data_IF_811926627216
#
_entry.id   IF_811926627216
#
_cell.length_a   1.000
_cell.length_b   1.000
_cell.length_c   1.000
_cell.angle_alpha   90.00
_cell.angle_beta   90.00
_cell.angle_gamma   90.00
#
_symmetry.space_group_name_H-M   'P 1'
#
loop_
_entity.id
_entity.type
_entity.pdbx_description
1 polymer ?
#
# COMPACT_ATOMS: atom_id res chain seq x y z
N UNK A 1 25.74 -23.95 20.55
CA UNK A 1 27.12 -23.25 19.43
C UNK A 1 27.86 -24.00 18.57
N UNK A 2 27.86 -24.13 17.61
CA UNK A 2 28.35 -25.00 16.89
C UNK A 2 28.62 -23.74 15.36
N UNK A 3 30.00 -23.32 15.01
CA UNK A 3 30.46 -22.34 13.99
C UNK A 3 31.36 -23.67 13.25
N UNK A 4 31.47 -23.02 11.88
CA UNK A 4 32.07 -23.92 10.92
C UNK A 4 32.27 -22.93 9.94
N UNK A 5 33.03 -22.99 8.76
CA UNK A 5 33.68 -21.89 8.45
C UNK A 5 33.71 -21.23 6.85
N UNK A 6 34.50 -20.11 6.94
CA UNK A 6 35.01 -19.48 5.60
C UNK A 6 35.10 -20.03 4.45
N UNK A 7 35.25 -20.33 3.64
CA UNK A 7 35.82 -20.24 2.01
C UNK A 7 35.78 -19.32 1.05
N UNK A 8 37.61 -19.19 1.06
CA UNK A 8 37.44 -17.93 0.21
C UNK A 8 38.13 -18.99 -1.23
N UNK A 9 37.44 -18.61 -2.26
CA UNK A 9 37.79 -18.26 -3.66
C UNK A 9 38.10 -17.12 -4.59
N UNK A 10 39.62 -16.70 -4.26
CA UNK A 10 40.20 -16.22 -5.41
C UNK A 10 39.97 -16.21 -6.56
N UNK A 11 40.03 -16.11 -7.91
CA UNK A 11 40.24 -15.95 -9.21
C UNK A 11 40.08 -14.53 -9.52
N UNK A 12 41.50 -13.92 -10.32
CA UNK A 12 41.60 -12.70 -11.03
C UNK A 12 41.45 -12.91 -12.69
N UNK A 13 41.11 -12.68 -13.48
CA UNK A 13 41.85 -12.19 -14.86
C UNK A 13 41.06 -10.98 -15.54
N UNK A 14 42.56 -10.27 -15.59
CA UNK A 14 41.98 -8.77 -16.53
C UNK A 14 42.07 -9.28 -17.74
N UNK A 15 41.54 -8.36 -18.68
CA UNK A 15 41.92 -7.65 -19.99
C UNK A 15 41.39 -6.12 -20.56
N UNK A 16 42.30 -5.37 -20.59
CA UNK A 16 42.38 -4.52 -20.87
C UNK A 16 42.21 -4.22 -22.63
N UNK A 17 41.24 -3.37 -22.79
CA UNK A 17 41.07 -2.60 -24.16
C UNK A 17 40.81 -0.97 -24.12
N UNK A 18 41.30 -0.20 -25.00
CA UNK A 18 40.93 1.05 -24.38
C UNK A 18 40.51 1.98 -26.13
N UNK A 19 39.07 2.47 -26.32
CA UNK A 19 39.10 3.56 -27.33
C UNK A 19 37.84 4.65 -26.67
N UNK A 20 38.14 5.68 -26.70
CA UNK A 20 37.30 6.84 -26.23
C UNK A 20 35.57 6.92 -26.57
N UNK A 21 34.76 7.82 -25.56
CA UNK A 21 33.75 8.61 -26.13
C UNK A 21 33.84 9.30 -25.00
N UNK A 22 33.93 10.91 -25.75
CA UNK A 22 33.51 12.14 -24.64
C UNK A 22 32.20 12.57 -24.54
N UNK A 23 31.69 12.24 -23.42
CA UNK A 23 29.98 12.78 -23.60
C UNK A 23 29.32 12.94 -22.19
N UNK A 24 30.03 13.93 -21.59
CA UNK A 24 28.61 14.24 -20.48
C UNK A 24 28.28 13.46 -19.27
N UNK A 25 28.98 14.13 -17.90
CA UNK A 25 28.72 14.34 -16.77
C UNK A 25 27.28 14.61 -16.53
N UNK A 26 25.98 14.02 -16.42
CA UNK A 26 25.17 14.25 -15.77
C UNK A 26 25.32 13.15 -14.34
N UNK A 27 24.86 13.35 -13.33
CA UNK A 27 24.75 12.22 -12.33
C UNK A 27 23.38 12.06 -12.64
N UNK A 28 23.83 10.45 -12.77
CA UNK A 28 22.19 9.22 -12.71
C UNK A 28 21.96 9.70 -10.65
N UNK A 29 21.01 10.56 -11.14
CA UNK A 29 19.87 10.16 -9.91
C UNK A 29 19.61 8.68 -9.33
N UNK A 30 19.45 8.29 -8.12
CA UNK A 30 19.07 6.53 -8.14
C UNK A 30 17.86 6.55 -8.43
N UNK A 31 17.70 5.75 -9.68
CA UNK A 31 16.41 4.69 -9.74
C UNK A 31 15.74 4.46 -8.55
N UNK A 32 14.70 5.02 -8.72
CA UNK A 32 13.66 4.96 -7.01
C UNK A 32 13.17 3.55 -7.63
N UNK A 33 13.55 2.61 -7.30
CA UNK A 33 13.05 1.01 -7.25
C UNK A 33 11.95 1.54 -6.62
N UNK A 34 10.61 1.93 -7.30
CA UNK A 34 9.62 2.16 -6.96
C UNK A 34 8.58 0.95 -6.64
N UNK A 35 9.04 -0.35 -6.00
CA UNK A 35 8.57 -1.11 -5.62
C UNK A 35 6.83 -1.36 -6.01
N UNK A 36 6.25 -1.69 -6.98
CA UNK A 36 5.17 -1.43 -7.12
C UNK A 36 4.33 -1.77 -6.34
N UNK A 37 3.96 -1.55 -5.79
CA UNK A 37 2.59 -1.51 -4.60
C UNK A 37 1.47 -1.67 -5.62
N UNK A 38 0.87 -2.90 -5.43
CA UNK A 38 -0.61 -3.42 -6.42
C UNK A 38 -1.67 -2.54 -5.26
N UNK A 39 -2.38 -1.17 -5.89
CA UNK A 39 -3.46 -0.99 -5.02
C UNK A 39 -4.35 -1.85 -4.84
N UNK A 40 -4.49 -3.31 -4.25
CA UNK A 40 -5.50 -4.39 -3.62
C UNK A 40 -7.30 -4.20 -3.43
N UNK A 41 -7.05 -2.84 -3.99
CA UNK A 41 -8.54 -2.81 -4.69
C UNK A 41 -9.17 -3.75 -5.47
N UNK A 42 -10.23 -4.86 -5.14
CA UNK A 42 -10.83 -5.53 -6.22
C UNK A 42 -11.29 -4.88 -6.92
N UNK A 43 -10.70 -5.00 -8.24
CA UNK A 43 -10.81 -4.39 -9.60
C UNK A 43 -11.89 -5.03 -10.21
N UNK A 44 -12.57 -5.12 -10.26
CA UNK A 44 -13.50 -6.30 -11.81
C UNK A 44 -14.31 -7.42 -11.36
N UNK A 45 -14.89 -6.76 -10.58
CA UNK A 45 -16.71 -8.05 -9.51
C UNK A 45 -17.49 -7.00 -9.47
N UNK A 46 -18.91 -7.16 -9.44
CA UNK A 46 -20.00 -6.10 -8.34
C UNK A 46 -19.82 -6.19 -7.26
N UNK A 47 -19.19 -5.11 -6.61
CA UNK A 47 -18.94 -5.38 -5.37
C UNK A 47 -20.51 -4.65 -5.04
N UNK A 48 -21.02 -5.66 -3.96
CA UNK A 48 -22.01 -5.47 -2.66
C UNK A 48 -22.27 -4.82 -1.32
N UNK A 49 -23.53 -4.59 -1.54
CA UNK A 49 -23.18 -3.85 0.08
C UNK A 49 -22.67 -2.60 0.51
N UNK A 50 -22.21 -2.52 1.13
CA UNK A 50 -21.41 -1.16 2.17
C UNK A 50 -20.19 -1.29 1.54
N UNK A 51 -19.55 -2.34 1.21
CA UNK A 51 -18.11 -2.16 0.08
C UNK A 51 -18.00 -1.19 -0.86
N UNK A 52 -19.53 -1.14 -1.72
CA UNK A 52 -19.49 -0.62 -2.95
C UNK A 52 -19.81 1.19 -2.31
N UNK A 53 -19.81 1.51 -1.65
CA UNK A 53 -20.03 2.50 -1.24
C UNK A 53 -18.83 3.58 -0.98
N UNK A 54 -17.61 2.58 -0.88
CA UNK A 54 -16.21 3.28 -0.95
C UNK A 54 -15.20 3.41 -2.05
N UNK A 55 -15.71 4.38 -2.62
CA UNK A 55 -14.80 5.01 -3.61
C UNK A 55 -13.58 5.99 -3.34
N UNK A 56 -13.01 6.26 -4.98
CA UNK A 56 -11.59 6.47 -5.10
C UNK A 56 -10.68 5.90 -3.95
N UNK A 57 -10.18 4.80 -3.41
CA UNK A 57 -9.73 4.29 -2.51
C UNK A 57 -8.07 4.62 -2.63
N UNK A 58 -7.56 4.95 -2.07
CA UNK A 58 -5.80 5.21 -1.88
C UNK A 58 -5.45 4.50 -1.08
N UNK A 59 -4.65 3.47 -0.59
CA UNK A 59 -3.91 2.85 0.42
C UNK A 59 -2.67 2.24 0.10
N UNK A 60 -1.58 3.10 0.31
CA UNK A 60 -0.41 3.08 0.49
C UNK A 60 0.56 3.52 1.49
N UNK A 61 1.79 3.03 1.47
CA UNK A 61 3.68 3.33 2.25
C UNK A 61 3.53 4.47 1.79
N UNK A 62 3.81 5.64 2.44
CA UNK A 62 5.48 6.65 1.80
C UNK A 62 6.62 6.18 1.92
N UNK A 63 7.60 6.94 1.80
CA UNK A 63 8.99 6.73 1.48
C UNK A 63 9.49 6.32 2.95
N UNK A 64 8.84 6.96 3.91
CA UNK A 64 8.93 6.06 5.28
C UNK A 64 8.42 4.98 5.64
N UNK A 65 7.89 4.42 4.87
CA UNK A 65 6.86 2.72 5.15
C UNK A 65 5.71 3.47 5.97
N UNK A 66 5.19 4.51 6.04
CA UNK A 66 4.09 4.63 7.14
C UNK A 66 2.88 4.66 5.81
N UNK A 67 2.18 4.03 6.35
CA UNK A 67 0.60 3.60 5.75
C UNK A 67 -0.55 4.48 5.80
N UNK A 68 -1.05 5.06 4.56
CA UNK A 68 -2.06 5.86 4.74
C UNK A 68 -3.31 5.58 4.30
N UNK A 69 -4.43 5.74 4.43
CA UNK A 69 -5.97 5.58 3.36
C UNK A 69 -6.37 6.78 3.17
N UNK A 70 -6.77 7.05 2.26
CA UNK A 70 -7.79 8.00 1.45
C UNK A 70 -9.14 7.43 0.70
N UNK A 71 -9.90 8.39 0.94
CA UNK A 71 -11.14 7.97 -0.19
C UNK A 71 -12.41 8.26 0.24
N UNK A 72 -13.69 7.58 -0.47
CA UNK A 72 -14.58 9.15 -0.60
C UNK A 72 -15.91 7.98 0.46
N UNK A 73 -16.99 8.30 0.96
CA UNK A 73 -17.93 7.17 1.24
C UNK A 73 -19.12 7.68 0.49
N UNK A 74 -19.88 7.06 -0.69
CA UNK A 74 -21.04 8.04 -0.82
C UNK A 74 -22.19 6.92 -0.47
N UNK A 75 -23.53 7.84 -0.22
CA UNK A 75 -24.47 7.09 0.16
C UNK A 75 -25.77 7.39 -0.66
N UNK A 76 -26.21 6.21 -1.70
CA UNK A 76 -26.60 6.50 -2.55
C UNK A 76 -28.55 6.16 -1.96
N UNK A 77 -28.45 5.71 -0.97
CA UNK A 77 -30.00 5.86 0.19
C UNK A 77 -30.26 7.33 0.23
N UNK A 78 -31.64 7.32 0.76
CA UNK A 78 -32.30 8.57 0.91
C UNK A 78 -32.59 9.13 2.48
N UNK A 79 -31.84 7.90 3.53
CA UNK A 79 -31.32 7.65 5.18
C UNK A 79 -30.43 8.44 4.95
N UNK A 80 -30.12 9.02 6.40
CA UNK A 80 -28.90 8.76 7.27
C UNK A 80 -27.67 7.78 7.20
N UNK A 81 -26.55 7.35 7.17
CA UNK A 81 -26.14 6.01 7.16
C UNK A 81 -24.78 6.32 7.75
N UNK A 82 -24.63 5.41 9.12
CA UNK A 82 -23.23 5.55 9.60
C UNK A 82 -22.54 4.51 9.12
N UNK A 83 -21.11 4.60 8.49
CA UNK A 83 -20.05 3.65 7.97
C UNK A 83 -18.37 3.92 8.80
N UNK A 84 -18.46 2.31 9.04
CA UNK A 84 -17.02 2.18 9.31
C UNK A 84 -16.22 1.34 8.36
N UNK A 85 -14.69 2.10 8.23
CA UNK A 85 -14.10 1.66 7.32
C UNK A 85 -13.03 1.44 7.80
N UNK A 86 -12.38 -0.38 7.75
CA UNK A 86 -10.82 -0.39 8.51
C UNK A 86 -9.87 -0.50 7.40
N UNK A 87 -8.91 -0.18 7.52
CA UNK A 87 -7.52 -0.11 6.70
C UNK A 87 -6.88 -1.21 7.61
N UNK A 88 -6.32 -2.05 6.52
CA UNK A 88 -5.28 -2.89 7.32
C UNK A 88 -4.04 -3.30 5.88
N UNK A 89 -3.14 -3.18 7.07
CA UNK A 89 -1.76 -3.86 6.14
C UNK A 89 -1.62 -4.91 6.73
N UNK A 90 -1.65 -5.90 5.29
CA UNK A 90 -1.48 -7.43 5.49
C UNK A 90 -0.47 -7.83 4.81
N UNK A 91 0.24 -9.09 5.42
CA UNK A 91 1.63 -9.46 4.58
C UNK A 91 1.01 -10.48 4.08
N UNK A 92 1.16 -10.87 2.56
CA UNK A 92 0.26 -11.59 1.33
C UNK A 92 0.86 -13.03 2.37
N UNK A 93 1.98 -13.21 2.54
CA UNK A 93 2.49 -14.74 2.65
C UNK A 93 1.95 -14.72 4.58
N UNK A 94 0.91 -15.81 4.53
CA UNK A 94 0.13 -16.21 5.75
C UNK A 94 -0.62 -15.17 6.12
N UNK A 95 -1.20 -14.02 5.76
CA UNK A 95 -2.19 -13.28 6.16
C UNK A 95 -1.89 -12.86 7.37
N UNK A 96 -1.24 -12.09 7.85
CA UNK A 96 -0.59 -11.16 9.00
C UNK A 96 -0.98 -10.33 8.72
N UNK A 97 -1.79 -9.87 10.22
CA UNK A 97 -2.15 -8.53 9.82
C UNK A 97 -1.56 -7.66 10.96
N UNK A 98 -0.49 -6.60 10.27
CA UNK A 98 0.68 -5.77 10.58
C UNK A 98 0.18 -4.67 11.38
N UNK A 99 -0.74 -4.03 11.06
CA UNK A 99 -1.21 -2.55 11.58
C UNK A 99 -3.19 -2.85 11.20
N UNK A 100 -3.70 -1.83 11.49
CA UNK A 100 -5.47 -1.66 11.21
C UNK A 100 -5.87 -0.42 12.14
N UNK A 101 -6.63 0.00 11.34
CA UNK A 101 -7.01 1.60 11.72
C UNK A 101 -8.64 1.70 11.33
N UNK A 102 -9.59 1.60 12.09
CA UNK A 102 -10.60 2.42 11.70
C UNK A 102 -10.88 3.13 11.81
N UNK A 103 -11.88 4.23 10.57
CA UNK A 103 -12.47 5.35 10.76
C UNK A 103 -14.03 5.41 10.26
N UNK A 104 -14.59 5.88 11.17
CA UNK A 104 -16.05 5.66 11.39
C UNK A 104 -16.59 7.26 10.68
N UNK A 105 -18.05 7.22 9.76
CA UNK A 105 -18.10 8.72 8.71
C UNK A 105 -19.32 8.46 8.88
N UNK A 106 -20.20 9.52 9.35
CA UNK A 106 -21.91 9.66 9.13
C UNK A 106 -21.77 10.36 8.44
N UNK A 107 -22.81 9.99 6.79
CA UNK A 107 -23.09 10.56 5.80
C UNK A 107 -24.72 10.56 5.46
N UNK A 108 -25.18 11.53 5.33
CA UNK A 108 -26.43 12.09 4.53
C UNK A 108 -26.93 11.19 3.78
N UNK A 109 -28.40 11.00 3.68
CA UNK A 109 -28.46 10.59 2.40
C UNK A 109 -28.48 11.01 0.99
N UNK A 110 -27.50 10.41 0.07
CA UNK A 110 -27.81 10.68 -1.70
C UNK A 110 -26.18 11.96 -1.23
N UNK A 111 -25.62 11.89 -0.32
CA UNK A 111 -24.62 12.45 0.44
C UNK A 111 -23.40 11.86 0.19
N UNK A 112 -22.38 12.30 0.67
CA UNK A 112 -20.96 11.95 0.00
C UNK A 112 -19.74 12.45 1.53
N UNK A 113 -19.10 11.26 1.95
CA UNK A 113 -17.65 12.44 2.84
C UNK A 113 -16.75 11.63 2.58
N UNK A 114 -15.73 12.67 2.84
CA UNK A 114 -14.23 11.86 2.90
C UNK A 114 -14.11 10.72 4.03
N UNK A 115 -13.10 10.05 3.64
CA UNK A 115 -12.53 9.07 4.39
C UNK A 115 -10.93 9.18 4.45
N UNK A 116 -10.21 9.24 5.73
CA UNK A 116 -8.30 9.49 5.63
C UNK A 116 -8.57 8.85 7.50
N UNK A 117 -7.62 7.82 7.14
CA UNK A 117 -6.30 7.22 8.11
C UNK A 117 -5.18 7.60 7.90
N UNK A 118 -4.65 8.78 8.17
CA UNK A 118 -3.10 9.44 8.42
C UNK A 118 -2.49 8.09 8.95
N UNK A 119 -1.01 7.61 8.45
CA UNK A 119 0.20 7.57 8.90
C UNK A 119 -0.12 6.15 10.14
N UNK A 120 -1.36 5.08 9.66
CA UNK A 120 -2.14 4.58 10.46
C UNK A 120 -1.19 2.85 11.21
N UNK A 121 -0.08 2.58 10.12
CA UNK A 121 1.20 1.65 10.38
C UNK A 121 1.99 2.31 9.94
N UNK A 122 3.27 1.47 10.38
CA UNK A 122 4.68 1.94 9.62
C UNK A 122 5.20 0.37 9.42
N UNK A 123 5.20 0.01 8.30
CA UNK A 123 5.95 -1.15 8.00
C UNK A 123 6.69 -1.17 6.54
N UNK A 124 7.85 -1.72 6.18
CA UNK A 124 8.64 -1.74 4.82
C UNK A 124 8.65 -3.04 4.83
N UNK A 125 9.06 -3.47 3.52
CA UNK A 125 9.41 -5.00 2.81
C UNK A 125 8.42 -5.41 1.93
N UNK A 126 8.70 -6.42 1.26
CA UNK A 126 8.07 -7.22 -0.49
C UNK A 126 6.96 -8.06 0.95
N UNK A 127 5.61 -7.92 -0.55
CA UNK A 127 4.75 -9.02 -0.23
C UNK A 127 3.43 -8.36 0.75
N UNK A 128 3.74 -7.33 1.09
CA UNK A 128 2.48 -6.05 1.53
C UNK A 128 1.71 -5.49 0.75
N UNK A 129 0.42 -5.62 1.42
CA UNK A 129 -1.03 -5.58 0.94
C UNK A 129 -1.72 -4.22 1.65
N UNK A 130 -2.53 -2.90 1.48
CA UNK A 130 -3.52 -2.87 1.94
C UNK A 130 -4.90 -3.30 1.95
N UNK A 131 -5.38 -3.58 2.70
CA UNK A 131 -6.66 -4.25 2.78
C UNK A 131 -7.62 -3.61 3.18
N UNK A 132 -9.08 -3.02 2.87
CA UNK A 132 -9.91 -1.90 3.02
C UNK A 132 -11.35 -3.11 3.12
N UNK A 133 -12.05 -2.18 4.36
CA UNK A 133 -13.44 -3.34 4.85
C UNK A 133 -14.13 -2.25 5.25
N UNK A 134 -15.30 -2.01 4.31
CA UNK A 134 -16.34 -1.25 4.73
C UNK A 134 -17.99 -2.04 5.12
N UNK A 135 -18.26 -1.40 6.45
CA UNK A 135 -19.66 -1.80 7.26
C UNK A 135 -20.36 -0.56 6.98
N UNK A 136 -22.01 -0.95 7.20
CA UNK A 136 -22.61 0.37 7.52
C UNK A 136 -23.33 -0.44 8.81
N UNK A 137 -23.71 0.33 9.50
CA UNK A 137 -23.76 0.49 11.14
C UNK A 137 -25.75 -0.29 10.50
N UNK A 138 -26.25 -1.60 11.38
CA UNK A 138 -27.53 -1.39 11.23
C UNK A 138 -28.55 -0.13 12.11
N UNK A 139 -28.98 0.87 10.98
CA UNK A 139 -30.41 1.62 11.55
C UNK A 139 -31.39 0.53 12.83
#
# INVERSE_FOLDING_TARGET
>A
MSARPLLCAAAALAVLAAAGCTGGDAPARPAADGGRVTDGSVRGGDVVGAAAALEDVRCAADGAGRWSLRGRIANGDREEHRYTVTASVVRSRGYTVLGARDVRVTVPGGGERGVVARHFATHRGEGLQCVTRTVRAAG
#
